data_IF_716357718749
#
_entry.id   IF_716357718749
#
_cell.length_a   1.000
_cell.length_b   1.000
_cell.length_c   1.000
_cell.angle_alpha   90.00
_cell.angle_beta   90.00
_cell.angle_gamma   90.00
#
_symmetry.space_group_name_H-M   'P 1'
#
loop_
_entity.id
_entity.type
_entity.pdbx_description
1 polymer ?
#
# COMPACT_ATOMS: atom_id res chain seq x y z
N UNK A 1 13.92 -2.72 3.31
CA UNK A 1 14.09 -2.51 5.09
C UNK A 1 12.75 -3.46 5.69
N UNK A 2 12.92 -3.93 6.78
CA UNK A 2 11.57 -5.04 7.45
C UNK A 2 10.85 -3.33 8.13
N UNK A 3 9.54 -3.61 7.77
CA UNK A 3 8.96 -2.73 8.59
C UNK A 3 8.54 -2.97 9.56
N UNK A 4 8.40 -4.46 10.32
CA UNK A 4 8.08 -4.67 11.65
C UNK A 4 9.38 -4.38 12.30
N UNK A 5 10.48 -4.25 12.37
CA UNK A 5 11.91 -3.83 13.01
C UNK A 5 12.53 -2.68 12.52
N UNK A 6 11.71 -1.39 12.71
CA UNK A 6 11.93 -0.11 12.66
C UNK A 6 13.77 0.38 12.61
N UNK A 7 14.24 -0.42 13.52
CA UNK A 7 15.94 -0.20 13.78
C UNK A 7 16.44 -0.96 12.11
N UNK A 8 16.21 -1.70 11.71
CA UNK A 8 16.58 -2.27 9.95
C UNK A 8 16.74 -1.01 9.14
N UNK A 9 15.74 -0.05 9.44
CA UNK A 9 15.05 0.96 8.02
C UNK A 9 16.44 1.69 7.94
N UNK A 10 17.24 2.80 8.48
CA UNK A 10 18.28 3.47 8.35
C UNK A 10 19.36 3.10 7.49
N UNK A 11 19.95 1.60 8.01
CA UNK A 11 21.14 0.90 7.06
C UNK A 11 20.25 1.17 5.63
N UNK A 12 19.23 0.75 5.43
CA UNK A 12 18.78 0.81 4.40
C UNK A 12 18.29 1.83 3.29
N UNK A 13 18.41 3.26 3.75
CA UNK A 13 18.44 4.27 3.27
C UNK A 13 19.61 5.01 2.84
N UNK A 14 20.53 4.69 3.05
CA UNK A 14 21.97 4.92 2.82
C UNK A 14 22.20 5.01 1.47
N UNK A 15 22.32 6.44 0.90
CA UNK A 15 22.90 6.56 -0.58
C UNK A 15 21.42 6.72 -1.50
N UNK A 16 19.85 6.23 -0.89
CA UNK A 16 18.36 6.43 -1.39
C UNK A 16 18.74 7.70 -2.21
N UNK A 17 18.05 7.84 -3.24
CA UNK A 17 17.38 9.28 -3.43
C UNK A 17 16.24 9.24 -3.67
N UNK A 18 16.10 7.87 -3.99
CA UNK A 18 14.03 7.82 -4.32
C UNK A 18 13.28 6.12 -3.12
N UNK A 19 12.56 6.95 -2.86
CA UNK A 19 11.32 5.57 -2.10
C UNK A 19 10.03 5.36 -2.56
N UNK A 20 10.13 3.80 -3.03
CA UNK A 20 8.84 3.84 -3.55
C UNK A 20 8.24 2.52 -2.53
N UNK A 21 7.24 3.42 -1.56
CA UNK A 21 6.49 2.18 -0.96
C UNK A 21 5.25 1.61 -1.43
N UNK A 22 5.43 0.50 -1.65
CA UNK A 22 4.22 -0.18 -1.78
C UNK A 22 4.22 -1.71 -1.31
N UNK A 23 4.60 -1.17 0.64
CA UNK A 23 4.43 -2.55 1.67
C UNK A 23 2.99 -2.39 2.33
N UNK A 24 2.49 -3.70 2.61
CA UNK A 24 1.64 -4.11 3.79
C UNK A 24 1.77 -4.82 4.34
N UNK A 25 1.02 -5.28 5.24
CA UNK A 25 1.14 -6.21 6.21
C UNK A 25 0.12 -7.07 5.45
N UNK A 26 0.53 -8.75 6.14
CA UNK A 26 -0.33 -9.71 5.40
C UNK A 26 -1.56 -10.05 6.83
N UNK A 27 -2.67 -10.34 5.68
CA UNK A 27 -3.80 -10.63 6.55
C UNK A 27 -3.65 -10.66 8.01
N UNK A 28 -3.25 -12.13 7.74
CA UNK A 28 -2.50 -12.81 9.12
C UNK A 28 -1.39 -11.95 10.27
N UNK A 29 -1.26 -10.98 9.93
CA UNK A 29 -0.47 -10.29 10.89
C UNK A 29 -1.22 -8.85 11.00
N UNK A 30 -0.77 -8.07 12.61
CA UNK A 30 -1.29 -7.37 12.90
C UNK A 30 -1.50 -6.07 12.11
N UNK A 31 -2.31 -5.36 11.57
CA UNK A 31 -2.53 -4.17 10.74
C UNK A 31 -1.33 -3.13 10.88
N UNK A 32 -1.83 -3.21 12.30
CA UNK A 32 -0.86 -1.37 12.72
C UNK A 32 0.96 -2.02 12.88
N UNK A 33 1.28 -3.09 12.69
CA UNK A 33 2.78 -2.77 13.22
C UNK A 33 3.56 -2.85 11.80
N UNK A 34 3.08 -3.28 10.77
CA UNK A 34 3.45 -2.74 9.30
C UNK A 34 2.78 -1.65 8.55
N UNK A 35 1.49 -1.79 8.75
CA UNK A 35 0.40 -0.59 7.77
C UNK A 35 0.65 0.80 8.85
N UNK A 36 0.88 0.77 9.76
CA UNK A 36 1.24 2.13 10.42
C UNK A 36 2.05 2.55 11.32
N UNK A 37 2.68 1.67 12.47
CA UNK A 37 4.31 2.07 13.37
C UNK A 37 5.09 1.67 12.05
N UNK A 38 5.54 0.75 11.05
CA UNK A 38 6.35 0.57 9.89
C UNK A 38 6.20 1.85 9.44
N UNK A 39 5.55 2.19 8.63
CA UNK A 39 5.15 3.32 7.84
C UNK A 39 5.66 4.48 8.60
N UNK A 40 5.47 4.84 9.65
CA UNK A 40 5.45 5.83 10.23
C UNK A 40 7.04 5.84 10.45
N UNK A 41 7.58 4.82 10.64
CA UNK A 41 9.23 5.01 10.99
C UNK A 41 10.05 5.58 9.61
N UNK A 42 9.17 4.42 8.56
CA UNK A 42 10.02 4.45 7.69
C UNK A 42 9.91 6.11 6.66
N UNK A 43 8.55 6.76 7.20
CA UNK A 43 8.12 8.28 6.74
C UNK A 43 9.47 9.05 7.27
N UNK A 44 9.25 9.35 8.74
CA UNK A 44 10.52 9.86 9.62
C UNK A 44 11.83 9.88 9.46
N UNK A 45 12.29 8.22 9.09
CA UNK A 45 13.57 8.11 8.66
C UNK A 45 14.32 8.38 7.01
N UNK A 46 13.35 8.80 5.86
CA UNK A 46 13.33 9.06 4.84
C UNK A 46 13.35 10.88 4.89
N UNK A 47 12.49 11.25 5.76
CA UNK A 47 12.46 12.63 6.12
C UNK A 47 14.05 12.97 7.17
N UNK A 48 14.48 12.35 7.58
CA UNK A 48 15.81 12.52 8.49
C UNK A 48 16.57 12.38 7.56
N UNK A 49 16.76 11.03 6.63
CA UNK A 49 17.62 11.12 5.52
C UNK A 49 17.80 11.69 4.10
N UNK A 50 16.99 12.64 4.09
CA UNK A 50 17.06 13.76 3.17
C UNK A 50 16.57 13.35 1.76
N UNK A 51 15.64 11.97 1.75
CA UNK A 51 15.12 11.05 0.72
C UNK A 51 14.32 12.56 -0.41
N UNK A 52 14.80 12.32 -1.34
CA UNK A 52 14.41 13.89 -2.39
C UNK A 52 12.61 13.68 -2.83
N UNK A 53 12.33 11.90 -3.08
CA UNK A 53 11.35 11.46 -3.21
C UNK A 53 10.66 10.45 -2.78
N UNK A 54 9.63 10.80 -2.18
CA UNK A 54 8.89 9.41 -1.37
C UNK A 54 7.26 9.08 -2.28
N UNK A 55 7.43 8.20 -3.30
CA UNK A 55 6.34 7.20 -3.91
C UNK A 55 5.70 6.44 -2.82
N UNK A 56 4.18 6.72 -2.36
CA UNK A 56 3.59 6.01 -1.47
C UNK A 56 2.05 5.07 -2.20
N UNK A 57 2.04 4.02 -2.27
CA UNK A 57 0.78 3.23 -2.89
C UNK A 57 0.01 3.36 -1.56
N UNK A 58 -1.54 3.82 -2.12
CA UNK A 58 -2.34 4.01 -1.30
C UNK A 58 -3.90 3.45 -1.90
N UNK A 59 -4.96 3.20 -1.33
CA UNK A 59 -6.38 2.59 -1.69
C UNK A 59 -7.45 3.37 -2.43
N UNK A 60 -8.04 3.13 -3.05
CA UNK A 60 -9.07 4.08 -4.20
C UNK A 60 -9.97 4.27 -2.95
N UNK A 61 -10.78 5.49 -3.14
CA UNK A 61 -11.35 5.97 -2.07
C UNK A 61 -11.12 5.34 -0.40
N UNK A 62 -9.98 5.53 -0.02
CA UNK A 62 -9.57 5.39 1.33
C UNK A 62 -10.44 6.67 2.25
N UNK A 63 -10.54 7.48 1.98
CA UNK A 63 -11.08 8.52 2.68
C UNK A 63 -12.78 8.26 2.58
N UNK A 64 -13.11 7.55 1.81
CA UNK A 64 -15.00 7.61 2.32
C UNK A 64 -15.58 6.12 3.02
N UNK A 65 -14.46 5.57 3.38
CA UNK A 65 -14.69 4.20 4.38
C UNK A 65 -13.83 3.96 5.72
N UNK A 66 -14.05 5.30 6.45
CA UNK A 66 -13.15 5.17 7.56
C UNK A 66 -13.45 3.76 8.98
N UNK A 67 -14.80 3.63 8.76
CA UNK A 67 -15.16 1.93 9.21
C UNK A 67 -14.32 0.60 8.53
N UNK A 68 -13.30 0.73 7.61
CA UNK A 68 -12.65 -0.35 7.28
C UNK A 68 -11.42 -0.05 7.76
N UNK A 69 -10.68 -0.70 8.54
CA UNK A 69 -9.14 -0.62 9.80
C UNK A 69 -8.64 -0.23 8.52
N UNK A 70 -8.23 -1.39 7.61
CA UNK A 70 -7.57 -0.87 6.41
C UNK A 70 -7.39 0.30 5.74
N UNK A 71 -8.41 1.07 5.12
CA UNK A 71 -8.69 2.18 4.67
C UNK A 71 -8.18 3.22 5.59
N UNK A 72 -8.73 3.42 6.34
CA UNK A 72 -8.16 4.16 7.68
C UNK A 72 -6.86 4.14 7.90
N UNK A 73 -6.40 3.14 7.92
CA UNK A 73 -5.16 3.16 7.95
C UNK A 73 -4.49 4.03 6.85
N UNK A 74 -4.65 3.40 6.09
CA UNK A 74 -4.04 3.91 4.41
C UNK A 74 -4.39 5.48 4.40
N UNK A 75 -5.62 6.03 5.14
CA UNK A 75 -5.72 7.69 4.58
C UNK A 75 -4.92 8.29 5.79
N UNK A 76 -5.13 7.76 7.21
CA UNK A 76 -3.87 8.15 7.85
C UNK A 76 -2.43 8.29 7.47
N UNK A 77 -1.87 6.87 6.80
CA UNK A 77 -0.40 7.22 6.31
C UNK A 77 -0.63 8.41 4.88
N UNK A 78 -1.69 8.89 4.22
CA UNK A 78 -1.45 9.79 3.27
C UNK A 78 -1.43 11.26 4.00
N UNK A 79 -2.20 11.38 5.22
CA UNK A 79 -1.85 12.67 5.92
C UNK A 79 -0.45 12.25 6.83
N UNK A 80 -0.29 11.42 7.07
CA UNK A 80 0.63 11.45 7.72
C UNK A 80 2.34 12.13 7.32
N UNK A 81 2.53 11.50 5.70
CA UNK A 81 3.16 11.95 4.83
C UNK A 81 2.65 13.32 3.60
N UNK A 82 1.56 13.84 4.44
CA UNK A 82 0.99 14.92 3.61
C UNK A 82 1.76 15.94 4.68
N UNK A 83 1.74 15.52 6.14
CA UNK A 83 2.57 16.61 6.60
C UNK A 83 3.58 15.98 7.26
N UNK A 84 4.86 15.87 6.51
CA UNK A 84 6.06 15.33 7.16
C UNK A 84 6.93 15.98 5.97
N UNK A 85 6.27 16.78 5.48
CA UNK A 85 7.25 18.08 4.17
C UNK A 85 8.32 17.19 2.91
N UNK A 86 8.02 15.86 3.18
CA UNK A 86 9.00 15.45 2.20
C UNK A 86 8.09 15.92 0.70
N UNK A 87 8.99 15.33 0.22
CA UNK A 87 8.59 15.63 -1.58
C UNK A 87 7.78 14.32 -2.14
N UNK A 88 6.74 14.45 -2.58
CA UNK A 88 6.08 12.92 -2.32
C UNK A 88 4.90 12.35 -3.76
N UNK A 89 4.72 11.71 -3.67
CA UNK A 89 3.82 11.40 -4.41
C UNK A 89 2.90 9.83 -3.77
N UNK A 90 1.60 10.51 -3.86
CA UNK A 90 0.59 9.22 -3.42
C UNK A 90 -0.16 9.14 -4.64
N UNK A 91 0.17 7.24 -4.94
CA UNK A 91 -0.71 6.79 -5.66
C UNK A 91 -1.53 6.06 -5.67
N UNK A 92 -2.92 6.60 -5.73
CA UNK A 92 -4.15 5.33 -5.29
C UNK A 92 -4.58 4.38 -6.14
N UNK A 93 -4.59 3.46 -6.08
CA UNK A 93 -4.74 2.10 -6.94
C UNK A 93 -5.71 1.52 -6.79
N UNK A 94 -6.54 0.92 -7.93
CA UNK A 94 -7.35 -0.25 -7.38
C UNK A 94 -7.48 -1.73 -7.33
N UNK A 95 -8.25 -2.34 -6.89
CA UNK A 95 -7.94 -3.66 -6.74
C UNK A 95 -7.29 -3.87 -7.77
N UNK A 96 -6.46 -5.39 -7.81
CA UNK A 96 -5.39 -5.95 -9.33
C UNK A 96 -6.51 -7.32 -9.60
N UNK A 97 -6.89 -7.35 -10.78
CA UNK A 97 -7.48 -8.21 -11.59
C UNK A 97 -6.93 -9.40 -11.23
N UNK A 98 -5.43 -9.97 -10.65
CA UNK A 98 -5.26 -10.80 -10.61
C UNK A 98 -5.11 -11.90 -9.62
N UNK A 99 -5.76 -11.43 -8.82
CA UNK A 99 -6.58 -11.85 -7.86
C UNK A 99 -7.30 -12.35 -7.87
N UNK A 100 -8.29 -12.28 -8.67
CA UNK A 100 -9.47 -13.11 -8.86
C UNK A 100 -9.65 -14.23 -9.44
N UNK A 101 -8.72 -14.58 -10.40
CA UNK A 101 -8.07 -16.14 -10.72
C UNK A 101 -8.24 -16.92 -9.19
N UNK A 102 -7.50 -16.52 -8.05
CA UNK A 102 -7.17 -17.60 -7.10
C UNK A 102 -8.52 -16.99 -6.37
N UNK A 103 -9.14 -16.22 -6.50
CA UNK A 103 -10.22 -16.04 -5.40
C UNK A 103 -11.75 -16.50 -5.86
N UNK A 104 -11.77 -16.55 -7.15
CA UNK A 104 -12.90 -17.11 -7.81
C UNK A 104 -12.71 -18.34 -8.54
N UNK A 105 -12.11 -17.98 -9.83
CA UNK A 105 -11.83 -19.07 -10.75
C UNK A 105 -11.23 -20.62 -10.13
N UNK A 106 -10.54 -21.12 -9.44
CA UNK A 106 -10.09 -21.83 -8.92
C UNK A 106 -11.36 -22.74 -7.85
N UNK A 107 -12.21 -22.03 -6.87
CA UNK A 107 -13.03 -22.06 -5.95
C UNK A 107 -14.28 -22.76 -7.47
N UNK A 108 -14.32 -22.19 -7.48
CA UNK A 108 -15.48 -22.09 -9.14
C UNK A 108 -15.17 -23.63 -9.49
N UNK A 109 -14.05 -23.97 -10.14
CA UNK A 109 -13.65 -25.04 -10.51
C UNK A 109 -13.57 -26.20 -9.75
N UNK A 110 -13.17 -26.08 -8.16
CA UNK A 110 -13.25 -26.88 -7.54
C UNK A 110 -14.71 -27.28 -6.85
N UNK A 111 -15.92 -26.37 -7.60
CA UNK A 111 -16.92 -26.34 -6.97
C UNK A 111 -17.43 -26.18 -5.12
N UNK A 112 -16.86 -25.51 -4.83
CA UNK A 112 -16.34 -24.45 -3.53
C UNK A 112 -17.14 -23.45 -3.54
N UNK A 113 -18.39 -23.00 -2.55
CA UNK A 113 -19.16 -21.70 -2.26
C UNK A 113 -17.82 -20.45 -2.34
N UNK A 114 -18.18 -18.91 -3.41
CA UNK A 114 -17.41 -18.26 -3.70
C UNK A 114 -18.07 -17.33 -2.95
N UNK A 115 -17.53 -15.83 -1.99
CA UNK A 115 -18.46 -15.34 -1.57
C UNK A 115 -18.20 -13.95 -2.62
N UNK A 116 -19.49 -13.60 -3.23
CA UNK A 116 -19.53 -12.40 -3.83
C UNK A 116 -20.46 -11.31 -2.55
N UNK A 117 -20.74 -10.30 -3.52
CA UNK A 117 -20.80 -9.03 -2.41
C UNK A 117 -22.38 -8.68 -3.38
N UNK A 118 -23.12 -8.66 -2.86
CA UNK A 118 -25.12 -9.14 -3.54
C UNK A 118 -24.79 -7.33 -3.87
N UNK A 119 -23.86 -6.55 -3.71
CA UNK A 119 -23.96 -4.76 -4.01
C UNK A 119 -24.04 -4.43 -4.99
N UNK A 120 -25.01 -3.86 -6.34
CA UNK A 120 -24.55 -3.57 -7.32
C UNK A 120 -23.39 -2.64 -7.72
N UNK A 121 -22.49 -2.66 -6.89
CA UNK A 121 -21.06 -2.04 -6.98
C UNK A 121 -20.03 -2.11 -8.47
N UNK A 122 -20.01 -0.82 -8.77
CA UNK A 122 -18.75 -1.00 -10.09
C UNK A 122 -17.74 -1.21 -9.15
N UNK A 123 -16.43 -2.12 -9.23
CA UNK A 123 -15.55 -2.42 -8.63
C UNK A 123 -14.62 -1.97 -9.91
N UNK A 124 -13.83 -0.92 -9.69
CA UNK A 124 -12.65 -0.87 -10.40
C UNK A 124 -11.93 -2.07 -10.43
N UNK A 125 -10.74 -2.19 -11.23
CA UNK A 125 -9.36 -3.06 -11.18
C UNK A 125 -8.58 -2.92 -12.05
N UNK A 126 -7.19 -2.61 -11.91
CA UNK A 126 -6.07 -2.71 -12.49
C UNK A 126 -4.90 -4.25 -13.04
N UNK A 127 -4.34 -4.37 -14.10
CA UNK A 127 -3.55 -4.85 -14.14
C UNK A 127 -2.29 -4.60 -13.52
N UNK A 128 -1.32 -5.42 -12.98
CA UNK A 128 -0.05 -5.68 -12.29
C UNK A 128 0.58 -4.93 -13.57
N UNK A 129 0.64 -4.97 -14.96
CA UNK A 129 1.78 -4.80 -15.72
C UNK A 129 1.83 -2.88 -15.81
N UNK A 130 0.72 -2.22 -15.50
CA UNK A 130 0.34 -1.00 -15.31
C UNK A 130 1.24 -0.23 -14.40
N UNK A 131 1.28 -1.23 -13.09
CA UNK A 131 2.24 -0.90 -11.95
C UNK A 131 3.52 -0.98 -11.79
N UNK A 132 3.87 -1.98 -12.57
CA UNK A 132 5.65 -2.43 -12.98
C UNK A 132 6.03 -1.07 -14.17
N UNK A 133 4.80 -0.38 -14.80
CA UNK A 133 5.05 0.90 -15.56
C UNK A 133 5.24 1.73 -14.61
N UNK A 134 4.43 2.23 -13.56
CA UNK A 134 4.58 3.31 -12.37
C UNK A 134 5.71 3.30 -11.65
N UNK A 135 6.19 1.52 -11.63
CA UNK A 135 7.41 2.25 -11.19
C UNK A 135 8.80 2.28 -11.75
N UNK A 136 8.93 2.31 -13.24
CA UNK A 136 9.91 2.41 -14.06
C UNK A 136 9.43 4.09 -14.27
N UNK A 137 8.29 4.89 -14.52
CA UNK A 137 8.35 6.19 -14.51
C UNK A 137 8.94 6.82 -13.09
N UNK A 138 8.65 6.69 -12.11
CA UNK A 138 9.36 7.26 -10.73
C UNK A 138 10.55 6.73 -9.62
N UNK A 139 11.23 5.78 -10.94
CA UNK A 139 12.63 5.57 -10.60
C UNK A 139 13.80 6.32 -11.66
#
# INVERSE_FOLDING_TARGET
ADLTKPETIPATLIGIHTVIDCATGRPEEPIKTVDWEGKVALIQCAKAMGIQKYVFYSIHNCDNHPEVPLMEIKYCTEKFLQDSGLNYVIVRLCGFMQGLIGQYAVPILEEKSVWGTDAPTRIAYMDTQVDSLLVTYFS
#
